data_IF_520755838865
#
_entry.id   IF_520755838865
#
_cell.length_a   1.000
_cell.length_b   1.000
_cell.length_c   1.000
_cell.angle_alpha   90.00
_cell.angle_beta   90.00
_cell.angle_gamma   90.00
#
_symmetry.space_group_name_H-M   'P 1'
#
loop_
_entity.id
_entity.type
_entity.pdbx_description
1 polymer ?
#
# COMPACT_ATOMS: atom_id res chain seq x y z
N UNK A 1 -2.37 -38.02 -33.46
CA UNK A 1 -2.16 -37.81 -31.66
C UNK A 1 -0.79 -36.92 -32.54
N UNK A 2 -1.50 -35.26 -31.61
CA UNK A 2 -0.10 -34.77 -31.65
C UNK A 2 0.20 -34.50 -30.28
N UNK A 3 1.46 -34.43 -30.54
CA UNK A 3 2.57 -34.27 -29.09
C UNK A 3 2.02 -33.01 -28.01
N UNK A 4 1.91 -33.03 -26.95
CA UNK A 4 1.44 -32.18 -26.62
C UNK A 4 3.05 -31.05 -26.30
N UNK A 5 3.04 -29.52 -26.56
CA UNK A 5 4.09 -28.95 -27.17
C UNK A 5 5.10 -28.65 -25.93
N UNK A 6 6.47 -28.77 -26.23
CA UNK A 6 6.99 -28.45 -24.93
C UNK A 6 7.06 -27.04 -24.37
N UNK A 7 7.38 -26.45 -23.26
CA UNK A 7 7.79 -25.60 -21.94
C UNK A 7 8.71 -24.36 -22.79
N UNK A 8 9.56 -24.89 -23.52
CA UNK A 8 10.30 -23.96 -24.56
C UNK A 8 9.84 -23.07 -25.67
N UNK A 9 8.87 -24.09 -26.21
CA UNK A 9 8.53 -23.86 -27.32
C UNK A 9 8.07 -22.12 -27.74
N UNK A 10 7.87 -21.11 -27.96
CA UNK A 10 6.83 -19.65 -28.36
C UNK A 10 5.56 -19.92 -28.47
N UNK A 11 4.91 -20.85 -28.55
CA UNK A 11 3.40 -21.62 -29.48
C UNK A 11 2.97 -22.17 -27.72
N UNK A 12 3.93 -22.25 -26.67
CA UNK A 12 3.20 -22.97 -25.45
C UNK A 12 2.10 -21.64 -25.33
N UNK A 13 0.96 -21.87 -25.31
CA UNK A 13 -0.25 -20.92 -24.20
C UNK A 13 0.87 -21.42 -23.09
N UNK A 14 0.69 -20.39 -22.35
CA UNK A 14 0.61 -20.25 -20.55
C UNK A 14 -0.42 -21.32 -19.96
N UNK A 15 -0.89 -21.58 -19.13
CA UNK A 15 -2.53 -22.05 -18.72
C UNK A 15 -3.28 -20.77 -19.03
N UNK A 16 -4.05 -20.41 -19.16
CA UNK A 16 -5.27 -19.20 -19.31
C UNK A 16 -5.41 -19.40 -18.01
N UNK A 17 -5.01 -18.15 -17.04
CA UNK A 17 -5.07 -17.65 -15.97
C UNK A 17 -6.99 -18.26 -16.03
N UNK A 18 -7.67 -19.02 -14.67
CA UNK A 18 -8.99 -18.81 -14.81
C UNK A 18 -9.65 -17.50 -14.48
N UNK A 19 -10.21 -17.22 -15.91
CA UNK A 19 -10.58 -15.80 -16.53
C UNK A 19 -11.38 -15.50 -15.10
N UNK A 20 -10.87 -14.53 -14.37
CA UNK A 20 -11.33 -13.50 -13.22
C UNK A 20 -12.26 -12.61 -14.54
N UNK A 21 -13.36 -13.45 -14.66
CA UNK A 21 -14.28 -12.54 -15.39
C UNK A 21 -14.51 -10.87 -14.34
N UNK A 22 -13.75 -9.90 -14.63
CA UNK A 22 -13.47 -8.37 -14.28
C UNK A 22 -15.12 -8.21 -14.01
N UNK A 23 -15.77 -8.78 -13.19
CA UNK A 23 -17.26 -7.54 -13.15
C UNK A 23 -16.76 -6.27 -13.27
N UNK A 24 -17.76 -5.90 -14.60
CA UNK A 24 -17.94 -3.69 -15.01
C UNK A 24 -18.75 -3.54 -13.78
N UNK A 25 -18.94 -3.78 -12.43
CA UNK A 25 -19.84 -3.33 -11.28
C UNK A 25 -19.03 -2.58 -10.68
N UNK A 26 -17.61 -2.14 -10.29
CA UNK A 26 -16.86 -1.46 -9.48
C UNK A 26 -16.95 0.01 -10.70
N UNK A 27 -16.93 -0.36 -11.78
CA UNK A 27 -16.76 1.29 -12.69
C UNK A 27 -18.45 1.84 -12.68
N UNK A 28 -19.34 1.21 -12.24
CA UNK A 28 -20.75 1.87 -12.24
C UNK A 28 -21.09 2.09 -11.01
N UNK A 29 -20.36 2.07 -10.25
CA UNK A 29 -20.41 2.36 -8.61
C UNK A 29 -19.72 3.45 -8.53
N UNK A 30 -18.31 3.84 -8.96
CA UNK A 30 -17.55 4.72 -9.19
C UNK A 30 -18.36 5.99 -9.52
N UNK A 31 -19.05 5.78 -11.02
CA UNK A 31 -19.81 6.76 -11.69
C UNK A 31 -20.83 7.43 -11.06
N UNK A 32 -21.42 6.13 -10.19
CA UNK A 32 -23.01 6.84 -9.72
C UNK A 32 -22.94 7.52 -8.36
N UNK A 33 -21.70 7.21 -7.59
CA UNK A 33 -21.33 7.86 -6.59
C UNK A 33 -20.47 9.02 -7.00
N UNK A 34 -19.75 9.25 -7.91
CA UNK A 34 -19.03 10.94 -8.52
C UNK A 34 -20.19 11.43 -8.94
N UNK A 35 -21.05 11.07 -9.72
CA UNK A 35 -22.12 12.23 -10.00
C UNK A 35 -23.00 12.37 -8.76
N UNK A 36 -23.06 11.33 -7.97
CA UNK A 36 -24.28 11.61 -6.84
C UNK A 36 -23.64 12.15 -5.73
N UNK A 37 -22.29 12.20 -5.74
CA UNK A 37 -21.45 13.55 -4.42
C UNK A 37 -21.21 14.87 -5.96
N UNK A 38 -21.01 15.00 -6.63
CA UNK A 38 -21.16 15.95 -7.43
C UNK A 38 -22.70 16.93 -7.49
N UNK A 39 -23.35 16.46 -7.57
CA UNK A 39 -24.71 17.17 -7.21
C UNK A 39 -25.21 17.55 -6.10
N UNK A 40 -24.75 16.56 -4.93
CA UNK A 40 -24.74 16.72 -3.42
C UNK A 40 -23.87 17.98 -3.47
N UNK A 41 -22.59 18.11 -3.69
CA UNK A 41 -21.76 19.13 -4.01
C UNK A 41 -22.33 20.75 -4.09
N UNK A 42 -22.96 20.45 -5.52
CA UNK A 42 -23.26 21.80 -5.71
C UNK A 42 -24.78 22.34 -5.47
N UNK A 43 -25.94 21.60 -4.60
CA UNK A 43 -26.81 21.97 -4.18
C UNK A 43 -26.45 22.68 -2.93
N UNK A 44 -25.15 21.75 -2.30
CA UNK A 44 -24.41 22.82 -0.64
C UNK A 44 -24.03 23.81 -1.00
N UNK A 45 -23.03 24.20 -2.36
CA UNK A 45 -22.72 25.17 -2.78
C UNK A 45 -24.21 26.76 -3.25
N UNK A 46 -25.22 25.63 -3.53
CA UNK A 46 -26.26 26.89 -4.26
C UNK A 46 -26.80 26.87 -2.55
N UNK A 47 -26.80 26.19 -2.01
CA UNK A 47 -27.16 26.75 -0.48
C UNK A 47 -26.43 27.79 0.00
N UNK A 48 -25.43 27.55 0.13
CA UNK A 48 -24.24 28.06 0.81
C UNK A 48 -23.76 29.96 0.59
N UNK A 49 -24.45 29.77 -0.96
CA UNK A 49 -23.60 31.16 -1.51
C UNK A 49 -24.82 32.04 -1.92
N UNK A 50 -26.29 31.42 -1.90
CA UNK A 50 -27.15 31.86 -2.62
C UNK A 50 -27.95 33.10 -1.45
N UNK A 51 -28.66 33.64 -1.41
CA UNK A 51 -29.58 35.02 -0.26
C UNK A 51 -30.55 33.77 0.14
N UNK A 52 -31.16 34.30 1.29
CA UNK A 52 -32.13 33.43 1.83
C UNK A 52 -33.44 34.00 0.82
N UNK A 53 -34.00 34.82 0.40
CA UNK A 53 -35.16 35.28 -0.15
C UNK A 53 -35.28 34.35 -1.68
N UNK A 54 -33.93 33.64 -2.34
CA UNK A 54 -33.95 32.66 -3.36
C UNK A 54 -34.35 31.17 -3.07
N UNK A 55 -33.86 30.97 -1.94
CA UNK A 55 -34.02 29.39 -0.78
C UNK A 55 -35.63 29.33 -0.84
N UNK A 56 -35.88 30.56 -0.05
CA UNK A 56 -37.59 30.76 0.23
C UNK A 56 -38.45 30.75 -1.06
N UNK A 57 -38.17 31.79 -2.11
CA UNK A 57 -39.06 31.45 -3.61
C UNK A 57 -38.96 30.39 -3.87
N UNK A 58 -37.98 29.32 -3.56
CA UNK A 58 -37.50 27.80 -4.16
C UNK A 58 -38.86 27.17 -3.58
N UNK A 59 -39.44 27.30 -2.33
CA UNK A 59 -39.99 26.78 -1.08
C UNK A 59 -39.70 25.98 -0.18
N UNK A 60 -38.11 25.87 -0.36
CA UNK A 60 -37.19 25.61 1.32
C UNK A 60 -37.64 26.41 2.10
N UNK A 61 -38.62 26.34 3.37
CA UNK A 61 -39.23 26.83 4.38
C UNK A 61 -37.94 26.82 5.11
N UNK A 62 -37.51 25.30 5.68
CA UNK A 62 -36.40 25.40 6.74
C UNK A 62 -34.72 24.82 5.85
N UNK A 63 -33.98 25.14 6.63
CA UNK A 63 -32.54 25.10 6.38
C UNK A 63 -31.46 25.25 7.73
N UNK A 64 -30.75 24.17 7.26
CA UNK A 64 -29.90 24.68 8.82
C UNK A 64 -29.22 26.07 8.49
N UNK A 65 -28.33 26.47 10.15
CA UNK A 65 -27.79 27.76 9.86
C UNK A 65 -26.58 27.79 8.99
N UNK A 66 -26.13 28.76 8.59
CA UNK A 66 -25.41 28.87 7.23
C UNK A 66 -24.07 28.85 7.63
N UNK A 67 -23.84 28.88 9.22
CA UNK A 67 -22.72 28.64 9.60
C UNK A 67 -21.91 27.20 9.54
N UNK A 68 -22.50 26.12 9.20
CA UNK A 68 -22.79 24.90 8.77
C UNK A 68 -21.51 24.74 7.72
N UNK A 69 -22.21 25.68 6.99
CA UNK A 69 -21.34 26.12 5.71
C UNK A 69 -19.45 26.22 5.63
N UNK A 70 -19.39 26.68 7.02
CA UNK A 70 -17.87 26.84 7.16
C UNK A 70 -17.66 25.80 8.13
N UNK A 71 -18.04 25.40 8.68
CA UNK A 71 -18.00 24.21 9.97
C UNK A 71 -17.79 23.19 9.28
N UNK A 72 -18.58 22.36 8.16
CA UNK A 72 -18.06 21.25 7.34
C UNK A 72 -16.82 21.59 6.82
N UNK A 73 -16.39 22.15 6.22
CA UNK A 73 -15.12 22.07 5.25
C UNK A 73 -13.50 22.27 6.28
N UNK A 74 -14.01 23.30 7.92
CA UNK A 74 -13.08 23.65 8.80
C UNK A 74 -12.88 21.72 9.41
N UNK A 75 -13.70 21.05 9.71
CA UNK A 75 -13.87 19.94 10.51
C UNK A 75 -13.33 18.82 9.66
N UNK A 76 -13.42 18.67 8.37
CA UNK A 76 -13.15 17.86 7.12
C UNK A 76 -11.37 17.78 7.15
N UNK A 77 -10.81 18.92 7.60
CA UNK A 77 -9.44 19.26 7.71
C UNK A 77 -9.47 18.49 8.56
N UNK A 78 -9.77 18.70 9.82
CA UNK A 78 -9.09 18.43 11.01
C UNK A 78 -8.91 16.97 10.76
N UNK A 79 -10.39 16.71 10.55
CA UNK A 79 -10.76 14.78 10.80
C UNK A 79 -9.54 14.36 9.69
N UNK A 80 -8.94 15.10 8.73
CA UNK A 80 -7.95 14.38 7.79
C UNK A 80 -6.96 14.11 8.12
N UNK A 81 -6.55 15.53 8.92
CA UNK A 81 -5.07 15.70 9.62
C UNK A 81 -5.32 14.52 10.72
N UNK A 82 -6.06 14.32 11.54
CA UNK A 82 -6.13 13.51 12.91
C UNK A 82 -5.67 11.97 12.23
N UNK A 83 -6.89 11.86 11.14
CA UNK A 83 -6.52 10.64 10.05
C UNK A 83 -4.71 10.08 9.96
N UNK A 84 -4.16 11.66 9.46
CA UNK A 84 -2.70 11.15 9.41
C UNK A 84 -1.92 11.04 10.44
N UNK A 85 -2.37 11.91 11.59
CA UNK A 85 -1.32 11.75 12.84
C UNK A 85 -1.67 10.36 13.55
N UNK A 86 -2.87 9.58 13.56
CA UNK A 86 -3.14 9.02 13.78
C UNK A 86 -2.31 7.38 13.19
N UNK A 87 -2.66 7.81 12.10
CA UNK A 87 -1.94 6.82 11.16
C UNK A 87 -0.38 6.65 11.39
N UNK A 88 0.89 7.63 11.43
CA UNK A 88 1.81 8.23 11.68
C UNK A 88 2.15 7.90 13.06
N UNK A 89 1.30 8.03 14.83
CA UNK A 89 1.04 7.22 15.84
C UNK A 89 1.00 5.80 15.30
N UNK A 90 0.60 5.07 14.91
CA UNK A 90 0.13 3.67 14.50
C UNK A 90 1.84 3.13 14.25
N UNK A 91 2.43 4.03 12.88
CA UNK A 91 3.24 3.73 12.32
C UNK A 91 4.60 3.17 13.09
N UNK A 92 4.49 4.20 14.32
CA UNK A 92 5.59 4.59 14.90
C UNK A 92 5.65 3.25 15.69
N UNK A 93 4.12 3.11 16.57
CA UNK A 93 4.35 1.82 17.57
C UNK A 93 4.83 0.91 17.00
N UNK A 94 4.00 0.57 15.84
CA UNK A 94 4.29 -0.65 15.06
C UNK A 94 5.62 -1.05 14.78
N UNK A 95 6.95 -0.01 14.38
CA UNK A 95 8.02 -0.05 14.30
C UNK A 95 8.91 -0.93 15.29
N UNK A 96 9.41 -1.98 15.09
CA UNK A 96 10.71 -2.43 15.93
C UNK A 96 11.76 -1.69 16.05
N UNK A 97 12.49 -1.65 17.81
CA UNK A 97 13.77 -1.09 17.88
C UNK A 97 14.69 -1.04 17.13
N UNK A 98 15.43 -0.20 16.48
CA UNK A 98 16.32 0.13 15.87
C UNK A 98 17.77 -1.05 15.78
N UNK A 99 17.55 -0.95 17.24
CA UNK A 99 18.86 -2.54 17.54
C UNK A 99 17.95 -3.87 16.89
N UNK A 100 16.97 -3.86 17.09
CA UNK A 100 16.28 -5.65 16.80
C UNK A 100 16.41 -5.76 14.88
N UNK A 101 16.63 -6.59 14.71
CA UNK A 101 16.90 -7.02 12.94
C UNK A 101 15.42 -6.71 12.38
N UNK A 102 14.58 -7.11 12.85
CA UNK A 102 13.21 -7.09 12.52
C UNK A 102 13.09 -5.60 11.52
N UNK A 103 13.89 -4.83 12.25
CA UNK A 103 13.46 -3.44 11.23
C UNK A 103 14.04 -3.56 9.97
N UNK A 104 15.13 -4.54 9.25
CA UNK A 104 15.58 -4.34 8.36
C UNK A 104 14.90 -6.37 7.94
N UNK A 105 14.82 -7.24 8.09
CA UNK A 105 14.22 -8.37 7.77
C UNK A 105 12.74 -8.60 8.00
N UNK A 106 12.40 -9.15 7.08
CA UNK A 106 10.88 -9.48 7.92
C UNK A 106 10.76 -11.44 7.76
N UNK A 107 9.97 -11.92 8.09
CA UNK A 107 9.82 -13.34 8.62
C UNK A 107 10.04 -14.25 7.52
N UNK A 108 9.61 -13.64 6.23
CA UNK A 108 10.40 -14.76 5.24
C UNK A 108 11.62 -14.58 4.88
N UNK A 109 12.24 -13.47 4.62
CA UNK A 109 14.29 -13.43 4.52
C UNK A 109 14.47 -14.86 4.85
N UNK A 110 15.24 -15.75 3.84
CA UNK A 110 15.79 -16.94 3.93
C UNK A 110 16.99 -16.64 4.22
N UNK A 111 17.09 -16.36 5.58
CA UNK A 111 18.75 -15.94 5.88
C UNK A 111 19.56 -17.69 6.68
N UNK A 112 20.39 -17.81 6.71
CA UNK A 112 21.18 -18.44 6.80
C UNK A 112 21.56 -18.45 8.66
N UNK A 113 20.62 -19.25 9.65
CA UNK A 113 21.37 -19.50 10.88
C UNK A 113 22.49 -20.19 11.04
N UNK A 114 23.44 -19.64 11.97
CA UNK A 114 24.77 -20.72 12.23
C UNK A 114 23.98 -21.76 13.38
N UNK A 115 24.43 -22.91 12.73
CA UNK A 115 23.88 -24.38 13.59
C UNK A 115 25.28 -24.45 13.95
N UNK A 116 25.35 -24.70 15.63
CA UNK A 116 26.73 -25.31 16.51
C UNK A 116 27.72 -24.31 16.06
N UNK A 117 27.73 -23.09 15.84
CA UNK A 117 28.55 -22.15 16.03
C UNK A 117 29.52 -22.02 14.40
N UNK A 118 29.32 -22.93 13.39
CA UNK A 118 30.06 -22.57 11.98
C UNK A 118 28.57 -21.81 11.30
N UNK A 119 29.78 -21.05 10.57
CA UNK A 119 29.25 -19.75 9.77
C UNK A 119 28.42 -20.38 8.22
N UNK A 120 27.44 -21.06 8.04
CA UNK A 120 26.41 -21.57 7.37
C UNK A 120 27.15 -20.94 6.04
N UNK A 121 27.62 -19.47 5.59
CA UNK A 121 27.81 -18.31 4.76
C UNK A 121 29.05 -19.10 4.42
N UNK A 122 30.14 -20.36 4.74
CA UNK A 122 31.28 -20.54 4.92
C UNK A 122 31.04 -21.85 3.46
N UNK A 123 30.03 -22.79 3.55
CA UNK A 123 29.78 -23.83 2.81
C UNK A 123 29.44 -22.92 1.56
N UNK A 124 29.08 -21.89 1.37
CA UNK A 124 28.81 -21.41 0.20
C UNK A 124 30.30 -21.33 -0.83
N UNK A 125 31.26 -21.19 0.00
CA UNK A 125 32.70 -21.09 -0.46
C UNK A 125 33.61 -22.22 -0.83
N UNK A 126 32.78 -23.32 -1.20
CA UNK A 126 33.00 -24.57 -0.99
C UNK A 126 32.83 -25.02 -3.08
N UNK A 127 33.89 -25.11 -3.85
CA UNK A 127 33.48 -25.12 -4.81
C UNK A 127 32.95 -26.82 -5.62
N UNK A 128 32.98 -27.40 -4.77
CA UNK A 128 32.19 -28.65 -4.94
C UNK A 128 30.85 -29.13 -4.34
N UNK A 129 30.45 -28.27 -3.59
CA UNK A 129 29.26 -28.40 -3.00
C UNK A 129 27.55 -27.46 -4.16
N UNK A 130 26.77 -27.94 -4.23
CA UNK A 130 25.51 -26.92 -4.73
C UNK A 130 25.15 -25.91 -3.24
N UNK A 131 25.80 -25.12 -2.82
CA UNK A 131 24.97 -24.37 -1.54
C UNK A 131 23.37 -24.32 -2.07
N UNK A 132 22.49 -23.94 -0.78
CA UNK A 132 21.45 -23.76 -0.69
C UNK A 132 21.44 -21.93 -0.89
N UNK A 133 20.53 -21.14 -1.20
CA UNK A 133 20.12 -20.02 -1.76
C UNK A 133 19.98 -19.50 -0.88
N UNK A 134 20.92 -18.45 -0.07
CA UNK A 134 20.56 -17.52 1.31
C UNK A 134 20.47 -16.16 1.17
N UNK A 135 19.49 -15.28 1.63
CA UNK A 135 19.66 -13.75 1.91
C UNK A 135 20.91 -13.41 2.33
N UNK A 136 21.72 -12.66 1.80
CA UNK A 136 22.91 -12.38 2.52
C UNK A 136 22.65 -10.71 3.48
N UNK A 137 22.45 -11.12 4.57
CA UNK A 137 22.46 -9.46 5.50
C UNK A 137 23.84 -8.55 4.78
N UNK A 138 23.04 -7.50 5.33
CA UNK A 138 23.64 -5.97 4.11
C UNK A 138 24.88 -6.20 5.33
N UNK A 139 24.59 -6.32 6.33
CA UNK A 139 25.91 -5.49 7.40
C UNK A 139 26.82 -6.54 7.02
N UNK A 140 26.72 -7.83 6.64
CA UNK A 140 28.14 -8.70 6.21
C UNK A 140 28.58 -8.01 4.78
N UNK A 141 27.83 -8.00 3.63
CA UNK A 141 28.03 -7.34 2.93
C UNK A 141 29.13 -6.47 2.44
N UNK A 142 28.73 -5.25 3.56
CA UNK A 142 29.14 -3.89 3.71
C UNK A 142 30.55 -4.22 4.63
N UNK A 143 30.99 -5.46 5.87
CA UNK A 143 31.88 -5.39 6.11
C UNK A 143 33.00 -6.23 5.14
N UNK A 144 32.32 -7.06 4.41
CA UNK A 144 33.21 -7.40 3.22
C UNK A 144 33.77 -6.57 2.12
N UNK A 145 32.76 -5.66 1.78
CA UNK A 145 33.15 -4.92 0.79
C UNK A 145 33.53 -3.58 1.15
N UNK A 146 33.69 -3.24 2.27
CA UNK A 146 33.81 -1.39 3.19
C UNK A 146 34.87 -1.14 4.13
N UNK A 147 34.97 -2.63 4.60
CA UNK A 147 35.85 -2.86 5.72
C UNK A 147 37.63 -2.68 4.92
N UNK A 148 37.90 -1.32 5.32
CA UNK A 148 39.41 -1.13 5.26
C UNK A 148 40.07 -2.10 5.81
N UNK A 149 41.69 -2.49 5.73
CA UNK A 149 42.60 -3.05 5.91
C UNK A 149 43.43 -2.17 7.45
N UNK A 150 43.10 -2.26 8.64
CA UNK A 150 43.64 -1.27 9.13
C UNK A 150 44.76 -1.22 8.87
N UNK A 151 45.30 0.05 8.45
CA UNK A 151 46.30 0.65 8.67
C UNK A 151 47.77 0.29 10.06
#
# INVERSE_FOLDING_TARGET
MSEPPSPTSPVAQYPPYPGREKSRAPEYYGFVAWTATAIAFMLYLLWALLPDAWIEGAGVLWFPSREWAILLPAYSIVVALLTYFTYFALAFYGTPSFDDMRAFTDSRGYIAMSQNGTNPYLDLLNPQAIPEIYDMPIGLVNRVLYTKPDE
#
